data_IF_324856976192
#
_entry.id   IF_324856976192
#
_cell.length_a   1.000
_cell.length_b   1.000
_cell.length_c   1.000
_cell.angle_alpha   90.00
_cell.angle_beta   90.00
_cell.angle_gamma   90.00
#
_symmetry.space_group_name_H-M   'P 1'
#
loop_
_entity.id
_entity.type
_entity.pdbx_description
1 polymer ?
#
# COMPACT_ATOMS: atom_id res chain seq x y z
N UNK A 1 3.99 5.70 13.34
CA UNK A 1 4.78 6.20 12.08
C UNK A 1 5.30 7.63 12.10
N UNK A 2 6.74 8.11 11.81
CA UNK A 2 6.37 9.60 11.62
C UNK A 2 5.54 10.43 10.79
N UNK A 3 5.06 9.53 9.67
CA UNK A 3 3.97 10.39 8.87
C UNK A 3 2.64 11.09 9.18
N UNK A 4 2.25 10.76 10.77
CA UNK A 4 1.13 11.28 11.12
C UNK A 4 1.25 12.51 11.86
N UNK A 5 2.21 13.30 11.64
CA UNK A 5 2.60 14.44 12.39
C UNK A 5 1.87 15.23 11.52
N UNK A 6 0.40 16.24 12.08
CA UNK A 6 -0.40 16.96 11.09
C UNK A 6 0.00 18.33 10.35
N UNK A 7 1.62 18.68 10.30
CA UNK A 7 2.03 19.48 9.84
C UNK A 7 2.70 19.05 8.55
N UNK A 8 2.48 17.39 8.72
CA UNK A 8 2.86 16.38 7.19
C UNK A 8 1.97 16.22 6.53
N UNK A 9 0.22 16.07 7.20
CA UNK A 9 -1.02 15.21 6.80
C UNK A 9 -1.20 16.23 5.42
N UNK A 10 -0.69 17.23 4.75
CA UNK A 10 -1.55 17.72 3.85
C UNK A 10 -1.58 16.87 2.21
N UNK A 11 -2.52 16.25 1.92
CA UNK A 11 -2.54 16.13 0.51
C UNK A 11 -2.01 17.42 -0.29
N UNK A 12 -1.49 17.05 -0.82
CA UNK A 12 -0.56 17.79 -2.11
C UNK A 12 -0.71 17.34 -3.35
N UNK A 13 -1.65 17.93 -4.49
CA UNK A 13 -1.88 17.26 -5.49
C UNK A 13 -0.93 17.75 -6.71
N UNK A 14 -0.90 17.38 -7.92
CA UNK A 14 -0.48 17.43 -8.57
C UNK A 14 -1.69 17.42 -10.10
N UNK A 15 -1.26 18.49 -10.96
CA UNK A 15 -2.61 18.31 -12.38
C UNK A 15 -2.35 17.12 -13.15
N UNK A 16 -3.48 16.56 -13.22
CA UNK A 16 -3.52 15.40 -13.75
C UNK A 16 -2.84 15.50 -14.86
N UNK A 17 -2.87 16.45 -15.82
CA UNK A 17 -1.47 16.91 -17.12
C UNK A 17 -0.35 16.56 -16.81
N UNK A 18 -0.30 17.08 -16.15
CA UNK A 18 1.57 17.29 -15.61
C UNK A 18 1.74 15.30 -15.00
N UNK A 19 0.95 15.00 -14.56
CA UNK A 19 1.32 13.43 -14.43
C UNK A 19 1.17 12.75 -15.43
N UNK A 20 0.24 12.86 -16.54
CA UNK A 20 0.24 12.74 -17.80
C UNK A 20 1.42 12.87 -18.75
N UNK A 21 1.93 13.94 -18.84
CA UNK A 21 3.20 14.41 -19.48
C UNK A 21 4.87 13.88 -18.75
N UNK A 22 4.51 13.08 -18.16
CA UNK A 22 5.64 13.22 -16.96
C UNK A 22 5.66 11.61 -17.14
N UNK A 23 4.45 10.71 -17.19
CA UNK A 23 4.02 9.24 -17.82
C UNK A 23 5.02 9.17 -18.99
N UNK A 24 4.33 10.21 -19.95
CA UNK A 24 4.59 10.21 -21.33
C UNK A 24 5.99 10.32 -21.68
N UNK A 25 6.93 11.27 -20.69
CA UNK A 25 8.28 11.40 -21.00
C UNK A 25 9.40 9.78 -20.40
N UNK A 26 8.52 9.37 -19.46
CA UNK A 26 9.40 8.65 -18.86
C UNK A 26 9.23 7.46 -20.13
N UNK A 27 7.88 6.93 -20.18
CA UNK A 27 7.52 5.95 -21.49
C UNK A 27 8.43 6.04 -22.79
N UNK A 28 8.75 7.38 -22.99
CA UNK A 28 9.78 7.53 -24.07
C UNK A 28 10.94 7.16 -23.99
N UNK A 29 11.47 7.12 -22.91
CA UNK A 29 12.98 7.23 -22.23
C UNK A 29 13.17 5.95 -22.16
N UNK A 30 12.30 5.30 -21.20
CA UNK A 30 12.99 3.93 -20.52
C UNK A 30 13.45 3.24 -21.59
N UNK A 31 14.29 2.19 -21.20
CA UNK A 31 15.26 0.80 -22.06
C UNK A 31 15.21 -0.29 -20.76
N UNK A 32 14.54 -1.31 -20.95
CA UNK A 32 14.25 -2.54 -20.11
C UNK A 32 13.72 -2.07 -18.99
N UNK A 33 13.11 -1.55 -18.53
CA UNK A 33 12.16 -1.31 -17.33
C UNK A 33 11.22 -1.69 -17.28
N UNK A 34 10.67 -2.71 -16.85
CA UNK A 34 8.86 -2.95 -16.65
C UNK A 34 7.94 -2.50 -15.61
N UNK A 35 8.76 -1.82 -14.74
CA UNK A 35 8.00 -1.46 -13.36
C UNK A 35 8.03 -0.03 -13.20
N UNK A 36 6.78 0.51 -12.95
CA UNK A 36 6.59 1.68 -12.21
C UNK A 36 6.41 1.88 -10.82
N UNK A 37 7.08 3.26 -9.90
CA UNK A 37 6.92 2.86 -8.66
C UNK A 37 6.23 4.03 -8.72
N UNK A 38 5.09 4.47 -8.22
CA UNK A 38 4.17 5.43 -7.60
C UNK A 38 4.41 5.78 -6.28
N UNK A 39 5.09 6.81 -5.81
CA UNK A 39 5.05 6.86 -4.79
C UNK A 39 4.43 8.35 -3.46
N UNK A 40 3.00 7.73 -4.43
CA UNK A 40 1.87 7.88 -3.35
C UNK A 40 1.19 6.93 -2.03
N UNK A 41 1.44 7.39 -0.80
CA UNK A 41 1.07 6.46 0.13
C UNK A 41 -0.25 6.12 0.42
N UNK A 42 -0.99 6.80 -0.63
CA UNK A 42 -2.81 6.39 -0.31
C UNK A 42 -3.25 6.31 -1.57
N UNK A 43 -2.74 5.63 -2.64
CA UNK A 43 -2.76 5.48 -4.35
C UNK A 43 -4.16 4.73 -3.87
N UNK A 44 -4.93 5.34 -5.25
CA UNK A 44 -6.07 4.39 -5.24
C UNK A 44 -7.39 5.53 -4.39
N UNK A 45 -7.10 6.15 -3.20
CA UNK A 45 -8.21 6.78 -2.48
C UNK A 45 -9.08 7.65 -2.54
N UNK A 46 -8.46 8.60 -4.06
CA UNK A 46 -8.87 9.62 -4.55
C UNK A 46 -9.49 9.46 -5.56
N UNK A 47 -10.79 10.35 -6.10
CA UNK A 47 -11.03 10.77 -6.96
C UNK A 47 -10.41 10.70 -8.14
N UNK A 48 -8.98 11.33 -8.06
CA UNK A 48 -8.06 11.78 -9.22
C UNK A 48 -7.45 10.42 -9.59
N UNK A 49 -6.94 9.72 -8.45
CA UNK A 49 -6.42 8.51 -8.31
C UNK A 49 -6.86 7.75 -10.28
N UNK A 50 -8.32 7.65 -10.12
CA UNK A 50 -8.81 6.64 -11.15
C UNK A 50 -8.20 7.35 -12.45
N UNK A 51 -8.23 8.70 -13.07
CA UNK A 51 -7.59 9.02 -13.89
C UNK A 51 -6.13 8.78 -14.45
N UNK A 52 -5.78 8.52 -13.30
CA UNK A 52 -3.97 8.01 -13.30
C UNK A 52 -4.30 6.68 -13.98
N UNK A 53 -5.12 6.01 -13.22
CA UNK A 53 -4.97 4.32 -13.44
C UNK A 53 -5.29 3.99 -15.38
N UNK A 54 -6.48 5.22 -15.26
CA UNK A 54 -7.08 5.08 -16.42
C UNK A 54 -5.85 5.12 -17.71
N UNK A 55 -4.81 6.40 -17.54
CA UNK A 55 -4.31 6.18 -18.54
C UNK A 55 -3.02 5.69 -18.20
N UNK A 56 -2.70 4.95 -17.16
CA UNK A 56 -1.53 3.70 -17.02
C UNK A 56 -2.36 2.00 -17.87
N UNK A 57 -3.57 2.60 -17.97
CA UNK A 57 -4.33 1.07 -18.18
C UNK A 57 -4.43 1.12 -19.77
N UNK A 58 -4.16 2.77 -20.29
CA UNK A 58 -3.93 2.67 -22.17
C UNK A 58 -2.69 2.68 -22.29
N UNK A 59 -1.74 3.34 -21.39
CA UNK A 59 -0.44 3.05 -21.91
C UNK A 59 0.16 1.37 -22.04
N UNK A 60 -0.74 0.81 -20.77
CA UNK A 60 -0.63 -0.66 -21.02
C UNK A 60 -0.96 -1.69 -21.98
N UNK A 61 -2.12 -0.99 -22.70
CA UNK A 61 -2.83 -1.30 -24.07
C UNK A 61 -1.79 -1.21 -25.27
N UNK A 62 -1.41 0.04 -25.47
CA UNK A 62 -0.59 0.38 -26.42
C UNK A 62 1.10 0.25 -26.55
N UNK A 63 1.60 0.78 -25.56
CA UNK A 63 3.16 0.86 -25.49
C UNK A 63 3.65 -0.49 -24.84
N UNK A 64 2.42 -1.68 -24.06
CA UNK A 64 3.08 -2.47 -22.95
C UNK A 64 3.76 -2.68 -21.75
N UNK A 65 3.63 -1.36 -21.07
CA UNK A 65 3.90 -0.58 -20.13
C UNK A 65 3.48 0.34 -19.56
N UNK A 66 3.66 0.31 -18.29
CA UNK A 66 4.64 -0.23 -17.25
C UNK A 66 3.62 -1.55 -17.29
N UNK A 67 4.67 -2.62 -16.80
CA UNK A 67 3.69 -4.51 -16.54
C UNK A 67 3.40 -4.30 -14.88
N UNK A 68 4.28 -3.89 -14.46
CA UNK A 68 3.96 -3.85 -13.11
C UNK A 68 4.01 -2.75 -12.36
N UNK A 69 2.95 -2.24 -11.53
CA UNK A 69 3.07 -1.35 -10.74
C UNK A 69 2.92 -1.44 -9.81
N UNK A 70 3.75 -0.64 -9.20
CA UNK A 70 4.15 -0.71 -7.32
C UNK A 70 3.35 0.85 -7.01
N UNK A 71 2.65 0.85 -5.96
CA UNK A 71 2.10 1.98 -5.28
C UNK A 71 1.44 1.46 -3.89
N UNK A 72 2.04 2.07 -2.88
CA UNK A 72 0.93 1.83 -1.51
C UNK A 72 -0.88 2.48 -1.66
N UNK A 73 -1.07 1.23 -1.52
CA UNK A 73 -3.17 1.62 -1.45
C UNK A 73 -2.90 2.15 -0.27
N UNK A 74 -4.35 3.39 0.07
CA UNK A 74 -4.82 4.07 1.17
C UNK A 74 -5.87 2.94 2.11
N UNK A 75 -5.61 3.29 2.94
CA UNK A 75 -6.51 2.84 4.09
C UNK A 75 -8.06 2.73 3.81
N UNK A 76 -8.41 4.06 3.16
CA UNK A 76 -10.02 4.46 3.83
C UNK A 76 -10.42 4.54 2.21
N UNK A 77 -11.70 4.35 1.74
CA UNK A 77 -12.69 3.75 0.82
C UNK A 77 -11.98 2.88 -0.31
N UNK A 78 -11.72 1.56 0.14
CA UNK A 78 -11.85 0.55 0.08
C UNK A 78 -12.45 0.27 -1.61
N UNK A 79 -13.42 0.15 -1.80
CA UNK A 79 -14.75 0.15 -3.00
C UNK A 79 -13.83 1.08 -4.06
N UNK A 80 -13.58 2.01 -3.62
CA UNK A 80 -12.39 2.99 -4.97
C UNK A 80 -11.14 2.20 -5.01
N UNK A 81 -10.38 2.18 -3.94
CA UNK A 81 -9.03 1.50 -4.39
C UNK A 81 -8.97 0.65 -5.38
N UNK A 82 -9.92 -0.91 -4.83
CA UNK A 82 -10.67 -1.91 -5.86
C UNK A 82 -10.99 -1.65 -7.23
N UNK A 83 -11.62 0.03 -7.49
CA UNK A 83 -12.08 -0.22 -8.99
C UNK A 83 -11.22 0.31 -9.52
N UNK A 84 -9.97 1.43 -9.09
CA UNK A 84 -8.90 1.86 -9.31
C UNK A 84 -7.82 0.66 -10.13
N UNK A 85 -7.95 -0.29 -9.24
CA UNK A 85 -7.00 -1.51 -8.98
C UNK A 85 -7.24 -2.33 -10.28
N UNK A 86 -9.13 -2.38 -10.34
CA UNK A 86 -9.07 -3.61 -11.11
C UNK A 86 -9.17 -2.91 -13.00
N UNK A 87 -9.18 -1.57 -12.85
CA UNK A 87 -8.51 -0.91 -14.24
C UNK A 87 -7.00 -1.18 -14.64
N UNK A 88 -5.99 -1.82 -14.00
CA UNK A 88 -4.37 -2.13 -14.18
C UNK A 88 -4.62 -3.34 -14.28
N UNK A 89 -5.61 -4.26 -14.71
CA UNK A 89 -5.90 -5.72 -14.80
C UNK A 89 -4.71 -6.84 -13.94
N UNK A 90 -4.25 -6.40 -12.79
CA UNK A 90 -3.62 -7.16 -11.68
C UNK A 90 -2.14 -6.50 -11.92
N UNK A 91 -1.80 -5.66 -12.94
CA UNK A 91 -0.56 -5.28 -12.87
C UNK A 91 0.19 -4.36 -11.52
N UNK A 92 -1.44 -4.01 -10.67
CA UNK A 92 -1.03 -3.30 -9.23
C UNK A 92 -1.35 -4.42 -8.26
N UNK A 93 -0.02 -4.44 -7.89
CA UNK A 93 -0.18 -5.45 -6.66
C UNK A 93 -0.91 -4.64 -5.19
N UNK A 94 -2.47 -5.28 -5.01
CA UNK A 94 -2.78 -4.43 -3.75
C UNK A 94 -2.29 -5.40 -2.35
N UNK A 95 -2.23 -4.40 -1.39
CA UNK A 95 -1.56 -4.82 -0.12
C UNK A 95 -2.75 -4.24 0.81
N UNK A 96 -1.94 -4.62 2.28
CA UNK A 96 -2.80 -3.78 3.32
C UNK A 96 -1.40 -3.74 4.26
N UNK A 97 -0.81 -2.92 5.10
CA UNK A 97 -0.20 -3.07 5.75
C UNK A 97 -0.97 -3.02 7.44
N UNK A 98 -0.96 -4.35 8.21
CA UNK A 98 -1.70 -4.58 9.42
C UNK A 98 -0.70 -3.85 10.76
N UNK A 99 0.66 -4.14 10.28
CA UNK A 99 1.81 -3.93 11.10
C UNK A 99 1.58 -5.23 12.38
N UNK A 100 0.61 -4.84 13.02
CA UNK A 100 0.39 -6.02 14.36
C UNK A 100 -1.04 -6.06 13.83
N UNK A 101 -1.69 -7.39 14.73
CA UNK A 101 -3.00 -7.89 14.79
C UNK A 101 -3.79 -7.12 16.56
N UNK A 102 -2.78 -6.73 17.21
CA UNK A 102 -3.12 -6.66 18.75
C UNK A 102 -3.33 -5.12 18.62
N UNK A 103 -4.38 -4.90 19.66
CA UNK A 103 -4.64 -3.30 19.77
C UNK A 103 -3.38 -2.86 21.21
N UNK A 104 -3.35 -3.25 21.84
CA UNK A 104 -2.47 -2.73 22.70
C UNK A 104 -1.07 -2.18 21.62
N UNK A 105 -0.49 -3.01 21.19
CA UNK A 105 0.20 -2.82 20.17
C UNK A 105 0.53 -1.80 19.40
N UNK A 106 -0.86 -1.58 18.92
CA UNK A 106 -1.10 -0.91 17.89
C UNK A 106 -1.58 0.63 18.27
N UNK A 107 -2.19 0.84 20.18
CA UNK A 107 -2.21 2.11 20.78
C UNK A 107 -1.08 2.33 20.52
N UNK A 108 -0.27 1.76 21.42
CA UNK A 108 1.31 2.42 21.78
C UNK A 108 2.06 2.63 20.69
N UNK A 109 1.69 2.49 18.94
CA UNK A 109 2.42 3.12 18.14
C UNK A 109 1.30 4.09 17.64
N UNK A 110 0.40 4.52 18.20
CA UNK A 110 -0.69 5.09 17.90
C UNK A 110 -1.19 5.38 16.50
N UNK A 111 -1.70 3.87 16.13
CA UNK A 111 -2.24 3.48 14.79
C UNK A 111 -3.31 2.66 15.42
N UNK A 112 -4.26 2.86 14.11
CA UNK A 112 -5.75 1.97 13.49
C UNK A 112 -5.71 1.32 12.75
N UNK A 113 -5.81 -0.13 12.77
CA UNK A 113 -5.71 -0.79 11.08
C UNK A 113 -6.94 -0.53 10.86
N UNK A 114 -6.89 -0.83 9.36
CA UNK A 114 -7.85 -1.21 8.40
C UNK A 114 -9.18 -1.81 8.85
N UNK A 115 -10.20 -1.91 8.60
CA UNK A 115 -11.57 -2.54 9.71
C UNK A 115 -11.28 -3.97 8.74
N UNK A 116 -11.99 -4.85 9.36
CA UNK A 116 -11.54 -6.34 8.90
C UNK A 116 -11.92 -6.96 7.82
N UNK A 117 -13.13 -6.47 8.06
CA UNK A 117 -14.10 -7.01 6.36
C UNK A 117 -13.37 -5.76 5.35
N UNK A 118 -12.82 -5.01 5.53
CA UNK A 118 -12.04 -3.97 4.47
C UNK A 118 -10.98 -4.47 4.18
N UNK A 119 -10.09 -5.18 5.21
CA UNK A 119 -9.01 -6.17 4.98
C UNK A 119 -8.99 -7.50 4.33
N UNK A 120 -10.46 -7.69 4.21
CA UNK A 120 -10.46 -9.39 3.36
C UNK A 120 -11.13 -8.47 1.91
N UNK A 121 -12.25 -7.83 2.17
CA UNK A 121 -12.24 -7.39 0.60
C UNK A 121 -10.72 -7.15 -0.50
N UNK A 122 -9.84 -6.51 0.06
CA UNK A 122 -8.98 -5.84 -0.40
C UNK A 122 -7.84 -7.79 -1.12
N UNK A 123 -7.76 -8.66 -0.04
CA UNK A 123 -7.06 -10.39 -0.24
C UNK A 123 -8.09 -10.91 -1.46
N UNK A 124 -9.64 -10.99 -1.26
CA UNK A 124 -10.19 -11.75 -1.88
C UNK A 124 -10.17 -11.35 -3.28
N UNK A 125 -10.06 -10.15 -3.19
CA UNK A 125 -10.32 -9.01 -4.52
C UNK A 125 -8.14 -9.44 -5.66
N UNK A 126 -7.45 -9.33 -4.48
CA UNK A 126 -6.27 -9.42 -5.46
C UNK A 126 -5.95 -10.68 -5.55
N UNK A 127 -6.23 -11.64 -4.38
CA UNK A 127 -6.09 -13.18 -5.13
C UNK A 127 -7.73 -13.44 -6.46
N UNK A 128 -8.11 -12.87 -6.47
CA UNK A 128 -9.17 -13.25 -7.74
C UNK A 128 -8.52 -12.76 -9.18
N UNK A 129 -7.79 -11.99 -8.93
CA UNK A 129 -6.74 -11.65 -10.34
C UNK A 129 -6.15 -12.54 -10.71
N UNK A 130 -6.97 -13.35 -12.28
CA UNK A 130 -6.25 -14.52 -13.06
C UNK A 130 -4.54 -14.09 -13.28
N UNK A 131 -4.04 -13.08 -13.23
CA UNK A 131 -2.83 -13.01 -14.04
C UNK A 131 -1.71 -13.36 -13.03
N UNK A 132 -2.19 -13.75 -12.11
CA UNK A 132 -0.80 -14.88 -10.69
C UNK A 132 -0.98 -12.72 -9.69
N UNK A 133 -0.74 -11.97 -9.71
CA UNK A 133 -1.78 -11.08 -8.55
C UNK A 133 -1.71 -11.73 -7.81
N UNK A 134 -0.60 -11.22 -6.74
CA UNK A 134 -0.72 -12.07 -5.21
C UNK A 134 -0.87 -11.09 -4.30
N UNK A 135 -2.02 -11.02 -3.02
CA UNK A 135 -1.63 -10.15 -2.19
C UNK A 135 -0.80 -10.15 -1.19
N UNK A 136 -0.73 -9.32 -0.35
CA UNK A 136 0.48 -9.08 0.50
C UNK A 136 0.12 -8.50 1.70
N UNK A 137 0.67 -8.65 2.35
CA UNK A 137 0.58 -6.99 4.32
C UNK A 137 1.85 -7.47 4.79
N UNK A 138 1.84 -6.43 5.53
CA UNK A 138 3.27 -6.42 6.25
C UNK A 138 3.21 -6.00 7.68
N UNK A 139 3.68 -6.88 8.24
CA UNK A 139 3.59 -6.93 9.79
C UNK A 139 5.45 -6.63 10.39
N UNK A 140 5.02 -5.94 11.35
CA UNK A 140 6.28 -5.32 12.32
C UNK A 140 6.74 -6.28 12.96
N UNK A 141 7.88 -6.97 13.60
CA UNK A 141 8.29 -7.32 14.66
C UNK A 141 8.83 -6.49 15.81
N UNK A 142 8.60 -6.36 16.93
CA UNK A 142 9.09 -5.67 18.09
C UNK A 142 8.83 -3.92 18.38
N UNK A 143 7.28 -4.11 17.60
CA UNK A 143 6.95 -3.07 18.15
C UNK A 143 6.45 -2.85 19.98
N UNK A 144 6.26 -1.61 20.10
CA UNK A 144 6.45 -1.17 21.79
C UNK A 144 4.87 -2.47 22.16
N UNK A 145 5.04 -3.09 23.50
CA UNK A 145 3.98 -3.64 23.80
C UNK A 145 4.27 -4.91 23.19
N UNK A 146 4.82 -5.57 22.36
CA UNK A 146 4.51 -6.68 21.23
C UNK A 146 5.29 -7.96 22.61
N UNK A 147 4.77 -9.36 21.86
CA UNK A 147 5.53 -10.12 22.76
C UNK A 147 5.30 -11.17 21.63
N UNK A 148 6.01 -12.44 21.68
CA UNK A 148 6.59 -13.82 20.68
C UNK A 148 4.77 -14.60 20.23
N UNK A 149 3.82 -13.96 21.29
CA UNK A 149 2.96 -15.00 20.86
C UNK A 149 1.87 -13.85 20.49
N UNK A 150 1.76 -12.49 20.64
CA UNK A 150 1.21 -11.53 20.10
C UNK A 150 1.66 -10.92 18.30
N UNK A 151 3.14 -11.92 17.89
CA UNK A 151 3.75 -11.45 16.89
C UNK A 151 3.43 -12.43 16.19
N UNK A 152 3.02 -13.84 16.71
CA UNK A 152 2.77 -15.16 15.98
C UNK A 152 1.24 -15.06 15.65
N UNK A 153 0.38 -14.54 16.62
CA UNK A 153 -1.29 -14.28 16.22
C UNK A 153 -1.48 -13.10 15.18
N UNK A 154 -0.54 -12.66 14.61
CA UNK A 154 -0.92 -11.02 13.57
C UNK A 154 -0.05 -12.20 12.47
N UNK A 155 0.92 -13.46 12.16
CA UNK A 155 1.16 -14.25 11.50
C UNK A 155 0.13 -14.92 11.29
N UNK A 156 -0.47 -15.81 11.79
CA UNK A 156 -1.47 -16.61 11.98
C UNK A 156 -2.84 -15.52 11.21
N UNK A 157 -2.73 -14.93 11.38
CA UNK A 157 -4.38 -14.03 11.48
C UNK A 157 -3.76 -13.75 9.51
N UNK A 158 -2.67 -13.31 9.01
CA UNK A 158 -2.46 -13.49 7.55
C UNK A 158 -2.44 -14.67 7.37
N UNK A 159 -2.46 -15.71 7.67
CA UNK A 159 -2.47 -16.51 6.82
C UNK A 159 -4.24 -17.34 6.57
N UNK A 160 -5.01 -17.12 8.03
CA UNK A 160 -6.34 -17.50 8.08
C UNK A 160 -7.17 -16.84 7.07
N UNK A 161 -6.50 -15.48 6.90
CA UNK A 161 -7.14 -14.45 5.92
C UNK A 161 -6.57 -14.52 4.20
N UNK A 162 -5.88 -15.81 3.80
CA UNK A 162 -5.53 -16.04 2.77
C UNK A 162 -4.29 -15.30 2.17
N UNK A 163 -3.78 -14.47 3.20
CA UNK A 163 -2.53 -13.30 2.18
C UNK A 163 -0.90 -13.84 1.96
N UNK A 164 -0.98 -14.20 0.58
CA UNK A 164 -0.26 -14.75 -0.03
C UNK A 164 1.48 -14.61 0.01
N UNK A 165 1.34 -13.24 0.83
CA UNK A 165 2.85 -12.65 0.81
C UNK A 165 2.48 -11.73 2.47
N UNK A 166 3.47 -12.39 3.49
CA UNK A 166 3.63 -11.78 4.72
C UNK A 166 4.68 -10.94 4.64
N UNK A 167 4.98 -9.90 4.71
CA UNK A 167 6.12 -8.97 4.49
C UNK A 167 6.63 -8.93 5.80
N UNK A 168 7.62 -9.31 6.65
CA UNK A 168 8.21 -8.89 7.97
C UNK A 168 9.26 -7.61 8.23
N UNK A 169 9.07 -6.73 8.61
CA UNK A 169 9.95 -5.82 9.51
C UNK A 169 10.02 -5.61 10.52
N UNK A 170 11.68 -5.45 10.63
CA UNK A 170 11.42 -5.07 12.48
C UNK A 170 11.36 -3.46 12.55
N UNK A 171 10.86 -3.39 14.14
CA UNK A 171 10.43 -2.16 14.35
C UNK A 171 12.15 -1.08 14.26
N UNK A 172 12.25 -0.21 13.79
CA UNK A 172 13.81 0.83 13.73
C UNK A 172 13.25 1.95 14.42
N UNK A 173 13.85 2.41 15.34
CA UNK A 173 13.61 3.32 16.00
C UNK A 173 14.06 4.85 15.20
N UNK A 174 13.57 5.60 14.58
CA UNK A 174 13.75 6.28 14.13
C UNK A 174 14.26 7.76 14.67
N UNK A 175 15.43 8.65 14.39
CA UNK A 175 15.50 9.61 14.96
C UNK A 175 14.71 10.83 14.80
N UNK A 176 13.71 11.85 15.75
CA UNK A 176 13.28 12.69 15.88
C UNK A 176 11.90 12.02 15.44
N UNK A 177 11.73 11.31 15.75
CA UNK A 177 10.06 10.37 16.14
C UNK A 177 9.86 10.57 17.30
N UNK A 178 8.65 10.71 17.53
CA UNK A 178 7.62 10.48 18.90
C UNK A 178 8.42 9.10 20.29
N UNK A 179 8.96 8.18 19.20
CA UNK A 179 9.13 6.94 20.11
C UNK A 179 10.73 6.95 19.91
N UNK A 180 11.30 7.85 19.05
CA UNK A 180 12.42 7.95 19.40
C UNK A 180 13.05 9.01 21.04
N UNK A 181 11.96 9.88 21.08
CA UNK A 181 11.93 11.22 22.21
C UNK A 181 11.61 10.18 23.53
N UNK A 182 10.73 9.47 23.91
CA UNK A 182 10.09 8.44 24.74
C UNK A 182 11.85 8.03 25.61
N UNK A 183 13.05 7.76 24.72
CA UNK A 183 13.87 7.11 25.24
C UNK A 183 15.14 7.78 25.74
N UNK A 184 14.81 9.21 25.81
CA UNK A 184 15.54 10.01 26.52
C UNK A 184 15.47 10.48 27.49
#
# INVERSE_FOLDING_TARGET
>A
CADGLKSKNRVVRFETDRVRKELNYIQARIQNVDELVITDLNFGMYKQDRKTAEYLADLQADKKWPRIVKASAGKNQPERIIETASLLKGSWMIGSAVQSTDDEVLENINRSNIATDAFRQFIDFANSQSDGSLSYSEIILALPGDTREKHLNSLRSGIENNVNTLRMYQAMMLMGTSMASQHT
#
